data_IF_976582313185
#
_entry.id   IF_976582313185
#
_cell.length_a   1.000
_cell.length_b   1.000
_cell.length_c   1.000
_cell.angle_alpha   90.00
_cell.angle_beta   90.00
_cell.angle_gamma   90.00
#
_symmetry.space_group_name_H-M   'P 1'
#
loop_
_entity.id
_entity.type
_entity.pdbx_description
1 polymer ?
#
# COMPACT_ATOMS: atom_id res chain seq x y z
N UNK A 1 20.94 -16.54 14.93
CA UNK A 1 19.77 -16.05 16.29
C UNK A 1 19.04 -15.34 15.83
N UNK A 2 18.01 -15.62 16.32
CA UNK A 2 16.81 -15.17 16.39
C UNK A 2 16.19 -14.35 17.51
N UNK A 3 16.43 -12.69 16.39
CA UNK A 3 16.55 -11.78 16.82
C UNK A 3 15.47 -11.16 17.77
N UNK A 4 13.96 -12.03 17.57
CA UNK A 4 12.75 -11.91 18.10
C UNK A 4 12.85 -12.64 19.69
N UNK A 5 13.17 -13.94 19.61
CA UNK A 5 13.78 -14.37 21.04
C UNK A 5 14.86 -13.88 22.23
N UNK A 6 15.60 -12.59 21.43
CA UNK A 6 16.16 -11.57 22.90
C UNK A 6 15.55 -10.42 22.92
N UNK A 7 14.09 -9.70 22.45
CA UNK A 7 13.26 -9.06 22.75
C UNK A 7 11.78 -9.62 23.25
N UNK A 8 11.72 -8.88 24.80
CA UNK A 8 10.63 -8.81 25.72
C UNK A 8 9.51 -8.42 25.02
N UNK A 9 8.48 -9.00 25.12
CA UNK A 9 6.94 -8.32 24.63
C UNK A 9 6.88 -6.54 24.44
N UNK A 10 7.36 -5.93 25.48
CA UNK A 10 7.58 -4.45 25.47
C UNK A 10 8.46 -3.72 24.61
N UNK A 11 9.50 -4.61 24.44
CA UNK A 11 10.73 -3.98 22.73
C UNK A 11 9.98 -4.71 21.54
N UNK A 12 9.11 -5.60 21.59
CA UNK A 12 8.68 -5.88 20.29
C UNK A 12 7.65 -5.03 20.29
N UNK A 13 6.36 -4.90 21.06
CA UNK A 13 5.62 -3.37 20.62
C UNK A 13 5.85 -2.64 20.43
N UNK A 14 7.31 -1.82 20.61
CA UNK A 14 8.05 -0.58 20.61
C UNK A 14 8.86 -0.62 19.25
N UNK A 15 9.38 -1.89 18.87
CA UNK A 15 9.71 -1.88 17.35
C UNK A 15 8.80 -2.61 16.74
N UNK A 16 7.55 -3.04 16.98
CA UNK A 16 6.58 -3.32 15.95
C UNK A 16 7.08 -4.02 15.08
N UNK A 17 7.68 -5.32 15.89
CA UNK A 17 7.69 -6.69 15.20
C UNK A 17 7.72 -7.91 16.29
N UNK A 18 7.54 -8.98 15.08
CA UNK A 18 6.92 -10.04 15.51
C UNK A 18 4.93 -10.24 15.44
N UNK A 19 4.44 -10.26 17.11
CA UNK A 19 3.11 -10.49 16.81
C UNK A 19 2.81 -8.56 16.44
N UNK A 20 3.73 -8.04 16.17
CA UNK A 20 2.95 -6.27 16.70
C UNK A 20 2.97 -6.01 14.98
N UNK A 21 3.71 -6.75 14.15
CA UNK A 21 4.25 -6.23 12.99
C UNK A 21 3.12 -6.28 11.99
N UNK A 22 3.21 -4.93 11.11
CA UNK A 22 2.00 -4.54 10.33
C UNK A 22 2.46 -5.22 8.73
N UNK A 23 1.72 -5.78 8.36
CA UNK A 23 2.07 -6.16 6.71
C UNK A 23 1.09 -4.59 5.74
N UNK A 24 1.84 -4.58 5.11
CA UNK A 24 1.52 -3.69 3.94
C UNK A 24 2.05 -3.93 2.05
N UNK A 25 1.87 -3.62 1.85
CA UNK A 25 2.42 -3.47 0.27
C UNK A 25 2.06 -2.81 -0.39
N UNK A 26 3.45 -2.49 -1.17
CA UNK A 26 3.94 -1.62 -2.36
C UNK A 26 3.08 -2.00 -3.56
N UNK A 27 3.12 -0.52 -3.92
CA UNK A 27 2.11 -0.18 -5.20
C UNK A 27 3.00 0.87 -6.42
N UNK A 28 3.33 0.84 -7.40
CA UNK A 28 3.64 1.31 -8.69
C UNK A 28 2.94 1.08 -10.08
N UNK A 29 2.64 2.51 -10.06
CA UNK A 29 2.05 2.72 -11.53
C UNK A 29 2.46 3.68 -12.09
N UNK A 30 1.95 4.05 -13.79
CA UNK A 30 2.48 5.07 -14.86
C UNK A 30 1.09 5.30 -15.11
N UNK A 31 0.98 7.07 -15.29
CA UNK A 31 -0.10 7.51 -16.06
C UNK A 31 0.25 7.50 -17.59
N UNK A 32 0.30 7.18 -18.53
CA UNK A 32 -0.06 7.77 -19.91
C UNK A 32 0.26 9.04 -19.90
N UNK A 33 1.16 9.07 -20.59
CA UNK A 33 1.86 11.21 -21.15
C UNK A 33 0.98 11.91 -21.29
N UNK A 34 -0.08 11.98 -21.85
CA UNK A 34 -1.01 12.74 -22.14
C UNK A 34 -2.57 12.90 -21.38
N UNK A 35 -2.53 11.79 -20.35
CA UNK A 35 -3.51 11.98 -19.21
C UNK A 35 -3.66 13.46 -18.40
N UNK A 36 -4.86 13.77 -18.83
CA UNK A 36 -5.67 15.00 -18.45
C UNK A 36 -5.20 15.05 -16.76
N UNK A 37 -4.60 16.02 -15.94
CA UNK A 37 -4.42 16.50 -14.67
C UNK A 37 -5.57 15.53 -13.30
N UNK A 38 -6.89 16.12 -14.16
CA UNK A 38 -8.50 16.14 -13.77
C UNK A 38 -8.11 14.71 -13.64
N UNK A 39 -8.13 13.80 -14.35
CA UNK A 39 -8.31 12.38 -14.78
C UNK A 39 -7.52 11.47 -13.64
N UNK A 40 -5.99 12.00 -13.41
CA UNK A 40 -4.86 12.02 -12.50
C UNK A 40 -5.48 11.72 -11.00
N UNK A 41 -5.75 13.09 -11.03
CA UNK A 41 -6.68 13.44 -9.43
C UNK A 41 -7.95 12.39 -9.19
N UNK A 42 -8.80 12.44 -10.05
CA UNK A 42 -9.93 11.80 -9.40
C UNK A 42 -9.51 10.41 -9.82
N UNK A 43 -8.58 10.00 -10.53
CA UNK A 43 -8.37 8.24 -9.88
C UNK A 43 -7.40 8.15 -9.00
N UNK A 44 -6.77 8.78 -8.46
CA UNK A 44 -6.08 8.75 -7.28
C UNK A 44 -7.10 9.19 -5.77
N UNK A 45 -8.20 9.86 -5.98
CA UNK A 45 -9.56 9.77 -4.97
C UNK A 45 -10.04 8.31 -5.31
N UNK A 46 -10.29 7.68 -6.49
CA UNK A 46 -10.98 6.58 -6.44
C UNK A 46 -10.22 5.47 -5.70
N UNK A 47 -8.63 4.96 -5.70
CA UNK A 47 -8.18 4.06 -5.04
C UNK A 47 -7.80 4.83 -3.48
N UNK A 48 -7.30 6.12 -3.00
CA UNK A 48 -7.49 5.92 -1.85
C UNK A 48 -9.12 5.99 -1.11
N UNK A 49 -10.11 6.37 -1.64
CA UNK A 49 -11.37 5.84 -1.13
C UNK A 49 -11.07 4.05 -1.24
N UNK A 50 -10.73 3.38 -1.80
CA UNK A 50 -11.29 1.80 -1.84
C UNK A 50 -10.25 1.54 -0.59
N UNK A 51 -9.16 1.62 -0.44
CA UNK A 51 -7.95 2.03 0.55
C UNK A 51 -8.58 2.41 1.83
N UNK A 52 -9.40 3.38 1.90
CA UNK A 52 -9.86 4.08 3.21
C UNK A 52 -11.30 2.58 3.57
N UNK A 53 -11.65 2.02 2.30
CA UNK A 53 -12.50 1.24 3.17
C UNK A 53 -12.66 0.38 3.20
N UNK A 54 -11.26 -0.51 3.57
CA UNK A 54 -10.63 -1.78 2.97
C UNK A 54 -10.23 -1.36 4.45
N UNK A 55 -9.96 -0.20 5.35
CA UNK A 55 -9.36 -0.54 6.51
C UNK A 55 -7.78 0.29 6.39
N UNK A 56 -7.42 0.72 5.67
CA UNK A 56 -5.85 0.39 5.15
C UNK A 56 -5.64 1.93 5.03
N UNK A 57 -4.65 2.76 5.19
CA UNK A 57 -3.87 4.13 4.61
C UNK A 57 -3.01 3.86 3.73
N UNK A 58 -2.92 4.89 3.09
CA UNK A 58 -1.86 4.72 1.67
C UNK A 58 -0.83 6.01 2.00
N UNK A 59 0.36 5.71 2.09
CA UNK A 59 1.26 7.03 2.00
C UNK A 59 2.08 6.52 0.67
N UNK A 60 2.60 7.42 0.08
CA UNK A 60 3.03 7.40 -1.25
C UNK A 60 4.08 9.08 -1.62
N UNK A 61 4.43 8.75 -3.16
CA UNK A 61 5.29 9.98 -3.82
C UNK A 61 4.52 9.93 -5.16
N UNK A 62 4.37 11.03 -5.49
CA UNK A 62 4.28 10.99 -7.12
C UNK A 62 5.02 12.00 -7.67
N UNK A 63 5.44 11.62 -8.61
CA UNK A 63 6.63 12.70 -9.72
C UNK A 63 5.69 12.50 -11.27
N UNK A 64 4.87 13.39 -11.35
CA UNK A 64 4.66 13.73 -12.79
C UNK A 64 3.63 12.56 -12.73
N UNK A 65 3.69 11.16 -13.94
CA UNK A 65 3.08 10.40 -14.36
C UNK A 65 3.09 9.21 -13.32
N UNK A 66 4.42 9.06 -13.02
CA UNK A 66 4.88 8.16 -12.03
C UNK A 66 4.02 8.44 -10.65
N UNK A 67 3.59 6.94 -10.08
CA UNK A 67 2.93 7.23 -8.64
C UNK A 67 3.44 5.92 -7.54
N UNK A 68 4.16 6.15 -7.01
CA UNK A 68 4.70 4.96 -5.88
C UNK A 68 4.19 5.34 -4.67
N UNK A 69 3.67 3.82 -3.91
CA UNK A 69 3.66 4.09 -2.07
C UNK A 69 3.20 2.93 -2.12
N UNK A 70 2.62 3.04 -1.08
CA UNK A 70 2.64 1.88 0.19
C UNK A 70 1.30 2.01 0.64
N UNK A 71 0.56 0.46 0.79
CA UNK A 71 -0.43 0.44 1.30
C UNK A 71 -0.49 -0.23 2.61
N UNK A 72 -1.09 0.61 3.61
CA UNK A 72 -0.83 -0.27 5.19
C UNK A 72 -1.61 0.16 5.79
N UNK A 73 -1.83 -1.74 7.21
CA UNK A 73 -3.29 -1.03 7.82
C UNK A 73 -2.95 0.08 8.56
N UNK A 74 -4.48 0.77 8.55
CA UNK A 74 -5.01 1.44 9.72
C UNK A 74 -5.56 0.80 11.02
N UNK A 75 -5.37 1.68 12.46
CA UNK A 75 -5.79 1.28 13.40
C UNK A 75 -5.48 -0.07 13.63
N UNK A 76 -4.11 -0.90 13.08
CA UNK A 76 -3.73 -2.53 12.92
C UNK A 76 -5.25 -3.19 12.75
N UNK A 77 -5.66 -2.81 11.56
CA UNK A 77 -6.84 -3.79 11.19
C UNK A 77 -5.81 -4.51 10.19
N UNK A 78 -5.68 -5.97 9.71
CA UNK A 78 -4.59 -6.72 9.38
C UNK A 78 -5.48 -6.84 7.46
N UNK A 79 -4.97 -6.32 6.85
CA UNK A 79 -5.08 -6.12 4.89
C UNK A 79 -5.22 -7.52 4.50
N UNK A 80 -6.17 -7.33 3.93
CA UNK A 80 -6.71 -9.25 3.50
C UNK A 80 -5.72 -9.64 2.09
N UNK A 81 -5.63 -11.11 1.96
CA UNK A 81 -4.95 -10.75 0.35
C UNK A 81 -6.43 -10.41 -0.40
N UNK A 82 -7.32 -10.43 -0.20
CA UNK A 82 -8.67 -9.96 -1.22
C UNK A 82 -8.79 -8.57 -1.13
N UNK A 83 -8.25 -7.75 -0.17
CA UNK A 83 -7.96 -6.40 -0.34
C UNK A 83 -7.34 -5.82 -1.15
N UNK A 84 -5.60 -6.32 -1.30
CA UNK A 84 -4.84 -6.35 -2.24
C UNK A 84 -5.16 -6.38 -3.50
N UNK A 85 -5.99 -7.63 -3.98
CA UNK A 85 -6.97 -7.84 -4.90
C UNK A 85 -7.31 -6.67 -5.90
N UNK A 86 -8.62 -6.39 -5.12
CA UNK A 86 -9.39 -5.35 -5.48
C UNK A 86 -8.84 -3.99 -5.73
N UNK A 87 -7.65 -3.85 -4.92
CA UNK A 87 -6.88 -1.97 -5.53
C UNK A 87 -5.83 -2.77 -6.79
N UNK A 88 -5.55 -4.16 -7.05
CA UNK A 88 -4.76 -4.70 -8.30
C UNK A 88 -6.25 -4.84 -9.24
N UNK A 89 -6.91 -5.28 -9.07
CA UNK A 89 -8.06 -4.79 -9.89
C UNK A 89 -8.80 -3.62 -10.13
N UNK A 90 -8.93 -2.79 -9.49
CA UNK A 90 -9.12 -1.16 -9.61
C UNK A 90 -8.21 -0.86 -10.84
N UNK A 91 -7.13 -0.50 -10.45
CA UNK A 91 -5.94 -0.04 -11.04
C UNK A 91 -5.71 -0.72 -12.64
N UNK A 92 -6.20 -2.02 -12.64
CA UNK A 92 -6.03 -2.66 -14.24
C UNK A 92 -7.75 -2.32 -14.96
N UNK A 93 -8.22 -1.77 -14.15
CA UNK A 93 -9.45 -1.06 -15.00
C UNK A 93 -9.70 0.24 -15.73
N UNK A 94 -8.41 1.14 -15.12
CA UNK A 94 -8.17 2.11 -16.14
C UNK A 94 -7.53 2.55 -16.82
N UNK A 95 -7.55 2.27 -17.87
CA UNK A 95 -7.42 2.70 -19.45
C UNK A 95 -6.60 3.49 -19.27
N UNK A 96 -6.36 4.25 -18.71
CA UNK A 96 -5.11 5.98 -18.82
C UNK A 96 -3.96 5.08 -17.91
N UNK A 97 -3.74 3.85 -17.27
CA UNK A 97 -3.16 3.83 -16.41
C UNK A 97 -1.71 2.53 -16.71
N UNK A 98 -0.64 2.72 -17.13
CA UNK A 98 0.28 1.38 -17.39
C UNK A 98 1.05 1.06 -16.39
N UNK A 99 2.11 0.08 -16.84
CA UNK A 99 2.90 -0.53 -15.67
C UNK A 99 2.68 -0.69 -14.40
N UNK A 100 1.48 -1.52 -14.00
CA UNK A 100 0.91 -1.78 -12.66
C UNK A 100 2.02 -2.43 -12.01
N UNK A 101 2.33 -2.33 -11.45
CA UNK A 101 2.76 -3.31 -10.38
C UNK A 101 2.91 -3.50 -8.83
N UNK A 102 2.47 -4.45 -8.53
CA UNK A 102 2.00 -4.97 -6.89
C UNK A 102 2.89 -5.91 -6.05
N UNK A 103 3.48 -5.02 -4.91
CA UNK A 103 4.49 -6.22 -4.38
C UNK A 103 3.83 -7.73 -3.77
N UNK A 104 4.52 -8.18 -3.03
CA UNK A 104 4.47 -9.20 -1.94
C UNK A 104 3.73 -8.41 -0.50
N UNK A 105 3.15 -9.23 0.23
CA UNK A 105 2.86 -8.34 1.99
C UNK A 105 4.30 -8.34 2.25
N UNK A 106 4.54 -6.92 3.12
CA UNK A 106 6.08 -6.44 3.15
C UNK A 106 5.53 -5.84 4.42
N UNK A 107 6.72 -5.99 5.78
CA UNK A 107 6.58 -5.18 6.55
C UNK A 107 6.93 -3.83 6.42
N UNK A 108 5.46 -3.31 6.71
CA UNK A 108 5.43 -1.85 6.63
C UNK A 108 6.84 -1.22 7.02
N UNK A 109 7.44 -1.39 8.22
CA UNK A 109 8.09 -0.36 9.50
C UNK A 109 9.38 -0.58 8.88
N UNK A 110 10.00 -2.10 7.95
CA UNK A 110 11.37 -2.19 8.07
C UNK A 110 11.51 -3.11 6.32
N UNK A 111 11.26 -2.68 5.23
CA UNK A 111 10.77 -3.09 3.98
C UNK A 111 11.90 -1.97 3.64
#
# INVERSE_FOLDING_TARGET
>A
KNRLSRLNKRQQKKLLVGAYQELGFGILFQFKADTDPQVIDSTLDAVLSLVDEEGATFGGYCNGQLFEGMVMPLNRQVISAESRQKVIDLLASFAHIEDVQVSEFVDAWYD
#
